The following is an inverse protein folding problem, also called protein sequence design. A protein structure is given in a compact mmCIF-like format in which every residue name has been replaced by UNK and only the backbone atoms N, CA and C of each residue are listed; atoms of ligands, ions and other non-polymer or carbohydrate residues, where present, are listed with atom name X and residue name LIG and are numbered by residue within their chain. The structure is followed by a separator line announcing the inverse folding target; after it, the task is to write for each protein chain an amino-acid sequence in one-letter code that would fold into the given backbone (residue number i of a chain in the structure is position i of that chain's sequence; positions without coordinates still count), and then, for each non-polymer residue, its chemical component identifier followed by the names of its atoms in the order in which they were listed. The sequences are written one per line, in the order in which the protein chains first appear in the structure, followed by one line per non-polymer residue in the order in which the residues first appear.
data_IF_407434606825
#
_entry.id   IF_407434606825
#
_cell.length_a   1.000
_cell.length_b   1.000
_cell.length_c   1.000
_cell.angle_alpha   90.00
_cell.angle_beta   90.00
_cell.angle_gamma   90.00
#
_symmetry.space_group_name_H-M   'P 1'
#
loop_
_entity.id
_entity.type
_entity.pdbx_description
1 polymer ?
#
# COMPACT_ATOMS: atom_id res chain seq x y z
N UNK A 1 21.63 2.06 -5.56
CA UNK A 1 20.92 2.62 -5.37
C UNK A 1 20.07 3.11 -6.04
N UNK A 2 19.56 2.04 -7.09
CA UNK A 2 18.08 2.14 -8.21
C UNK A 2 16.96 1.30 -7.50
N UNK A 3 17.49 0.75 -6.31
CA UNK A 3 16.21 -0.13 -5.84
C UNK A 3 16.00 0.88 -4.10
N UNK A 4 16.80 0.87 -3.76
CA UNK A 4 16.84 2.36 -2.72
C UNK A 4 15.43 3.27 -2.88
N UNK A 5 16.01 3.86 -4.62
CA UNK A 5 15.19 5.10 -5.31
C UNK A 5 13.84 4.46 -5.53
N UNK A 6 13.52 2.84 -6.41
CA UNK A 6 12.05 2.81 -6.47
C UNK A 6 11.59 2.29 -5.00
N UNK A 7 11.74 1.78 -4.13
CA UNK A 7 11.67 1.32 -2.91
C UNK A 7 10.99 2.65 -2.44
N UNK A 8 11.56 3.38 -1.93
CA UNK A 8 11.14 4.93 -1.54
C UNK A 8 10.00 5.61 -2.45
N UNK A 9 10.19 5.58 -3.68
CA UNK A 9 8.72 5.81 -4.61
C UNK A 9 7.66 4.88 -4.19
N UNK A 10 7.64 3.62 -4.17
CA UNK A 10 6.29 2.91 -4.10
C UNK A 10 6.05 3.30 -2.44
N UNK A 11 6.77 3.09 -1.56
CA UNK A 11 6.94 4.33 -0.12
C UNK A 11 5.59 5.42 -0.11
N UNK A 12 5.95 6.17 -1.37
CA UNK A 12 5.45 7.37 -1.11
C UNK A 12 4.14 7.57 -1.81
N UNK A 13 4.33 6.48 -2.87
CA UNK A 13 2.52 6.15 -3.66
C UNK A 13 1.83 5.42 -3.05
N UNK A 14 2.09 4.78 -1.99
CA UNK A 14 1.57 3.99 -1.23
C UNK A 14 0.40 4.63 -0.06
N UNK A 15 1.63 5.83 0.67
CA UNK A 15 1.15 7.07 1.39
C UNK A 15 -0.09 7.78 0.45
N UNK A 16 0.37 7.78 -0.46
CA UNK A 16 -1.12 9.16 -1.37
C UNK A 16 -1.71 8.20 -1.46
N UNK A 17 -2.18 6.94 -1.70
CA UNK A 17 -2.91 6.18 -2.06
C UNK A 17 -3.85 5.96 -0.88
N UNK A 18 -3.47 5.69 0.47
CA UNK A 18 -3.86 5.67 1.61
C UNK A 18 -4.72 6.78 1.77
N UNK A 19 -4.05 8.29 1.68
CA UNK A 19 -4.82 9.13 1.21
C UNK A 19 -6.05 9.82 0.90
N UNK A 20 -5.97 8.88 -0.77
CA UNK A 20 -6.75 9.11 -0.99
C UNK A 20 -8.29 8.06 -0.67
N UNK A 21 -8.00 6.61 -0.38
CA UNK A 21 -8.80 6.55 0.69
C UNK A 21 -9.26 6.88 1.88
N UNK A 22 -9.02 7.60 2.58
CA UNK A 22 -9.04 8.23 3.59
C UNK A 22 -10.10 9.29 2.93
N UNK A 23 -9.79 9.78 2.25
CA UNK A 23 -10.55 10.90 1.28
C UNK A 23 -12.28 10.09 0.80
N UNK A 24 -12.10 9.36 0.47
CA UNK A 24 -13.29 8.40 -0.81
C UNK A 24 -13.50 7.75 0.77
N UNK A 25 -13.63 7.17 1.62
CA UNK A 25 -14.41 6.42 3.13
C UNK A 25 -15.26 7.92 3.66
N UNK A 26 -14.98 8.72 3.42
CA UNK A 26 -15.65 10.55 3.73
C UNK A 26 -16.59 10.90 2.56
N UNK A 27 -16.88 9.97 2.10
CA UNK A 27 -17.46 10.39 0.64
C UNK A 27 -19.01 10.13 1.05
N UNK A 28 -20.27 10.28 0.43
CA UNK A 28 -21.46 9.97 1.06
C UNK A 28 -21.78 8.88 -0.47
N UNK A 29 -21.82 7.60 0.02
CA UNK A 29 -21.77 6.42 -1.14
C UNK A 29 -23.67 7.31 -1.53
N UNK A 30 -23.55 7.76 -2.85
CA UNK A 30 -24.81 7.77 -3.40
C UNK A 30 -25.12 6.14 -4.03
N UNK A 31 -26.26 5.77 -4.83
CA UNK A 31 -26.76 4.96 -5.58
C UNK A 31 -26.22 4.54 -6.82
N UNK A 32 -25.05 5.45 -7.52
CA UNK A 32 -24.57 5.60 -8.59
C UNK A 32 -23.35 4.37 -8.55
N UNK A 33 -22.87 3.06 -8.49
CA UNK A 33 -22.17 2.44 -8.86
C UNK A 33 -20.92 3.13 -8.96
N UNK A 34 -20.81 4.28 -9.28
CA UNK A 34 -18.76 4.90 -9.78
C UNK A 34 -18.05 4.78 -8.63
N UNK A 35 -18.71 5.22 -8.02
CA UNK A 35 -17.58 5.24 -6.41
C UNK A 35 -17.65 3.92 -5.47
N UNK A 36 -18.22 3.13 -5.94
CA UNK A 36 -17.71 1.39 -5.43
C UNK A 36 -16.43 0.88 -6.53
N UNK A 37 -16.85 1.16 -7.61
CA UNK A 37 -15.82 0.29 -8.81
C UNK A 37 -14.73 1.21 -8.57
N UNK A 38 -14.49 2.59 -8.42
CA UNK A 38 -13.10 2.89 -8.03
C UNK A 38 -12.52 2.91 -6.64
N UNK A 39 -13.25 2.37 -5.99
CA UNK A 39 -12.98 2.26 -4.44
C UNK A 39 -12.50 0.67 -5.13
N UNK A 40 -13.09 -0.07 -5.91
CA UNK A 40 -12.76 -1.62 -5.77
C UNK A 40 -11.15 -1.46 -7.02
N UNK A 41 -10.76 -0.69 -7.81
CA UNK A 41 -9.62 -0.19 -8.82
C UNK A 41 -8.53 -0.21 -7.84
N UNK A 42 -8.70 1.13 -6.83
CA UNK A 42 -7.65 1.54 -6.23
C UNK A 42 -7.38 0.92 -4.84
N UNK A 43 -8.14 -0.18 -4.72
CA UNK A 43 -7.76 -1.48 -3.69
C UNK A 43 -7.03 -2.28 -4.24
N UNK A 44 -7.07 -2.82 -5.81
CA UNK A 44 -6.12 -3.78 -6.24
C UNK A 44 -5.17 -2.74 -6.13
N UNK A 45 -4.91 -1.61 -6.79
CA UNK A 45 -4.16 -0.89 -7.25
C UNK A 45 -3.10 -0.60 -5.73
N UNK A 46 -3.48 -0.80 -4.87
CA UNK A 46 -2.81 -0.03 -3.40
C UNK A 46 -1.96 -1.55 -3.48
N UNK A 47 -2.90 -2.81 -3.03
CA UNK A 47 -2.34 -4.02 -3.06
C UNK A 47 -1.29 -4.44 -3.88
N UNK A 48 -1.22 -4.17 -5.15
CA UNK A 48 0.00 -4.26 -5.80
C UNK A 48 1.15 -3.52 -5.17
N UNK A 49 1.00 -2.30 -5.19
CA UNK A 49 1.89 -1.41 -4.91
C UNK A 49 2.48 -2.04 -4.12
N UNK A 50 1.73 -2.32 -2.78
CA UNK A 50 2.46 -2.56 -1.42
C UNK A 50 3.51 -3.63 -2.04
N UNK A 51 3.16 -4.77 -2.48
CA UNK A 51 4.14 -6.22 -3.10
C UNK A 51 5.11 -5.74 -3.53
N UNK A 52 4.64 -4.58 -4.42
CA UNK A 52 6.54 -4.31 -5.46
C UNK A 52 6.94 -3.21 -4.69
N UNK A 53 6.57 -2.68 -3.57
CA UNK A 53 7.42 -1.72 -2.86
C UNK A 53 8.13 -2.93 -1.76
N UNK A 54 7.21 -3.59 -0.73
CA UNK A 54 8.16 -4.25 -0.33
C UNK A 54 9.46 -5.15 -1.03
N UNK A 55 9.12 -5.94 -2.46
CA UNK A 55 9.68 -6.79 -3.36
C UNK A 55 11.29 -5.70 -3.01
N UNK A 56 10.91 -4.42 -3.71
CA UNK A 56 12.31 -3.48 -3.98
C UNK A 56 12.72 -3.25 -2.79
N UNK A 57 11.59 -3.21 -1.22
CA UNK A 57 12.89 -3.06 -0.40
C UNK A 57 13.49 -4.26 0.19
N UNK A 58 13.31 -5.13 -0.57
CA UNK A 58 14.08 -6.30 0.02
C UNK A 58 15.37 -6.63 -1.13
N UNK A 59 15.02 -6.16 -1.83
CA UNK A 59 15.99 -5.93 -3.17
C UNK A 59 17.01 -4.56 -2.87
N UNK A 60 16.64 -3.69 -1.91
CA UNK A 60 17.41 -2.48 -1.57
C UNK A 60 18.71 -2.52 -0.60
N UNK A 61 17.95 -3.63 0.45
CA UNK A 61 19.05 -4.05 1.85
C UNK A 61 20.44 -4.23 1.99
N UNK A 62 20.83 -4.89 0.40
CA UNK A 62 22.16 -5.21 -0.35
C UNK A 62 22.63 -3.60 -0.78
N UNK A 63 22.44 -2.24 -1.13
CA UNK A 63 22.75 -1.37 -1.69
C UNK A 63 23.29 -0.07 -0.12
N UNK A 64 24.16 0.37 -0.49
CA UNK A 64 24.80 1.00 0.87
C UNK A 64 23.79 2.01 1.79
N UNK A 65 24.33 2.72 2.54
CA UNK A 65 23.14 3.28 3.76
C UNK A 65 22.91 4.63 3.25
N UNK A 66 21.70 4.68 3.32
CA UNK A 66 21.10 6.42 3.18
C UNK A 66 19.65 5.84 3.91
N UNK A 67 19.43 7.47 4.53
CA UNK A 67 18.19 7.59 5.00
C UNK A 67 17.06 6.81 4.52
N UNK A 68 17.20 7.42 3.11
CA UNK A 68 15.88 6.93 2.07
C UNK A 68 15.16 5.51 2.16
N UNK A 69 16.68 4.39 2.65
CA UNK A 69 16.35 2.86 2.27
C UNK A 69 15.85 2.64 3.75
N UNK A 70 16.10 3.41 4.57
CA UNK A 70 15.65 2.79 6.23
C UNK A 70 13.82 3.22 5.91
N UNK A 71 13.45 4.58 5.29
CA UNK A 71 12.16 5.17 5.36
C UNK A 71 11.33 4.36 4.39
N UNK A 72 11.98 3.86 2.93
CA UNK A 72 11.39 3.25 2.03
C UNK A 72 11.35 1.84 2.60
N UNK A 73 11.83 0.86 3.10
CA UNK A 73 11.89 -0.51 4.19
C UNK A 73 10.95 -0.01 5.32
N UNK A 74 11.17 0.35 6.28
CA UNK A 74 10.22 0.77 7.12
C UNK A 74 8.45 0.95 6.73
N UNK A 75 8.42 2.11 5.80
CA UNK A 75 6.92 1.79 5.71
C UNK A 75 6.40 0.83 4.51
N UNK A 76 7.28 0.56 3.55
CA UNK A 76 6.74 -0.63 2.80
C UNK A 76 6.53 -1.77 3.90
N UNK A 77 7.26 -2.06 4.86
CA UNK A 77 6.81 -3.08 5.58
C UNK A 77 5.86 -2.92 6.66
N UNK A 78 5.45 -1.77 6.99
CA UNK A 78 4.62 -1.20 7.97
C UNK A 78 3.10 -1.90 6.84
N UNK A 79 2.86 -1.09 6.06
CA UNK A 79 1.86 -1.22 5.07
C UNK A 79 1.58 -2.48 4.44
N UNK A 80 2.71 -3.62 4.64
CA UNK A 80 2.64 -4.96 4.11
C UNK A 80 1.74 -5.89 5.32
N UNK A 81 2.66 -5.19 6.42
CA UNK A 81 1.80 -5.64 8.02
C UNK A 81 0.48 -5.78 7.85
N UNK A 82 0.22 -3.91 7.70
CA UNK A 82 -1.73 -3.65 7.79
C UNK A 82 -2.16 -4.47 6.84
N UNK A 83 -1.89 -4.01 5.52
CA UNK A 83 -2.71 -4.94 4.40
C UNK A 83 -2.99 -6.57 4.64
N UNK A 84 -2.11 -7.18 5.24
CA UNK A 84 -2.24 -8.81 5.82
C UNK A 84 -3.23 -9.03 6.76
N UNK A 85 -3.32 -8.12 7.93
CA UNK A 85 -3.77 -7.72 9.11
C UNK A 85 -5.18 -7.41 8.54
N UNK A 86 -5.51 -6.80 7.57
CA UNK A 86 -6.95 -6.74 6.99
C UNK A 86 -7.64 -7.92 6.47
N UNK A 87 -6.46 -8.15 5.11
CA UNK A 87 -6.88 -9.33 4.63
C UNK A 87 -7.64 -10.69 5.49
N UNK A 88 -6.62 -10.70 6.71
CA UNK A 88 -6.74 -12.18 7.67
C UNK A 88 -8.34 -11.49 8.45
N UNK A 89 -8.48 -10.37 8.84
CA UNK A 89 -9.67 -10.12 9.68
C UNK A 89 -10.91 -9.92 8.08
N UNK A 90 -11.24 -9.98 7.01
CA UNK A 90 -12.11 -9.90 6.38
C UNK A 90 -12.56 -11.44 5.71
N UNK A 91 -11.29 -11.91 5.57
CA UNK A 91 -11.45 -13.86 5.45
C UNK A 91 -11.77 -14.37 6.14
N UNK A 92 -11.95 -14.63 7.85
CA UNK A 92 -12.02 -14.51 9.07
C UNK A 92 -13.68 -14.30 9.05
N UNK A 93 -14.34 -13.44 8.61
CA UNK A 93 -15.42 -12.76 8.52
C UNK A 93 -15.91 -13.61 7.81
N UNK A 94 -15.78 -13.74 6.37
CA UNK A 94 -16.36 -14.83 5.19
C UNK A 94 -16.18 -15.73 5.57
N UNK A 95 -16.05 -16.72 6.20
CA UNK A 95 -15.48 -18.00 6.22
C UNK A 95 -16.32 -18.23 7.85
N UNK A 96 -17.10 -17.41 8.66
CA UNK A 96 -17.34 -17.26 10.33
C UNK A 96 -19.35 -17.41 10.06
#
# INVERSE_FOLDING_TARGET
MKNTKRSFHFAVFSVVLLIVFTILGQTTRTAAHTINDITGYLITLFFVTVLLGVFFSVLSIRESYHWKKHVGIGVNFFFLVMTSLALIGNLKEAFS
#
